data_IF_367078732489
#
_entry.id   IF_367078732489
#
_cell.length_a   1.000
_cell.length_b   1.000
_cell.length_c   1.000
_cell.angle_alpha   90.00
_cell.angle_beta   90.00
_cell.angle_gamma   90.00
#
_symmetry.space_group_name_H-M   'P 1'
#
loop_
_entity.id
_entity.type
_entity.pdbx_description
1 polymer ?
#
# COMPACT_ATOMS: atom_id res chain seq x y z
N UNK A 1 -16.69 14.66 63.92
CA UNK A 1 -15.15 13.88 64.50
C UNK A 1 -14.49 12.45 64.57
N UNK A 2 -13.55 11.93 63.81
CA UNK A 2 -13.46 11.76 62.05
C UNK A 2 -12.89 10.77 61.54
N UNK A 3 -13.06 10.60 60.18
CA UNK A 3 -11.94 10.90 59.45
C UNK A 3 -12.43 10.77 58.11
N UNK A 4 -11.90 11.63 57.24
CA UNK A 4 -10.98 11.66 56.17
C UNK A 4 -10.14 10.98 55.74
N UNK A 5 -10.57 10.24 54.56
CA UNK A 5 -9.78 9.74 53.33
C UNK A 5 -9.78 10.30 52.17
N UNK A 6 -9.43 11.26 51.85
CA UNK A 6 -9.54 11.51 50.34
C UNK A 6 -8.54 10.73 49.59
N UNK A 7 -9.16 10.29 48.32
CA UNK A 7 -8.59 9.37 47.58
C UNK A 7 -8.47 9.84 46.29
N UNK A 8 -7.63 10.70 46.16
CA UNK A 8 -7.54 11.65 44.64
C UNK A 8 -6.67 10.88 43.73
N UNK A 9 -7.00 10.89 42.42
CA UNK A 9 -6.64 10.47 41.91
C UNK A 9 -5.06 10.84 41.04
N UNK A 10 -3.79 9.75 40.74
CA UNK A 10 -2.97 10.31 40.06
C UNK A 10 -3.28 11.35 38.86
N UNK A 11 -2.98 12.47 39.10
CA UNK A 11 -2.51 13.15 38.21
C UNK A 11 -1.09 13.38 37.66
N UNK A 12 -0.37 12.76 36.73
CA UNK A 12 0.53 13.28 35.55
C UNK A 12 1.50 12.71 34.91
N UNK A 13 1.02 12.73 33.24
CA UNK A 13 2.37 12.97 32.36
C UNK A 13 3.71 12.63 33.01
N UNK A 14 3.98 11.31 32.04
CA UNK A 14 4.87 10.68 31.89
C UNK A 14 5.36 9.62 31.36
N UNK A 15 4.96 9.88 30.04
CA UNK A 15 5.67 9.12 28.73
C UNK A 15 5.46 9.63 27.60
N UNK A 16 6.32 11.04 27.39
CA UNK A 16 6.58 11.39 26.32
C UNK A 16 7.72 12.45 26.49
N UNK A 17 8.98 11.54 26.86
CA UNK A 17 10.46 11.72 26.33
C UNK A 17 10.90 10.27 25.91
N UNK A 18 11.27 10.42 24.74
CA UNK A 18 12.42 9.27 24.61
C UNK A 18 12.55 9.85 22.84
N UNK A 19 13.53 10.29 22.40
CA UNK A 19 14.33 10.48 20.96
C UNK A 19 13.38 11.45 20.31
N UNK A 20 14.77 12.56 20.76
CA UNK A 20 15.17 13.48 20.16
C UNK A 20 16.38 13.62 20.11
N UNK A 21 17.83 13.47 19.84
CA UNK A 21 18.68 13.62 19.41
C UNK A 21 19.54 13.19 17.82
N UNK A 22 19.47 13.17 16.67
CA UNK A 22 20.50 12.60 15.74
C UNK A 22 20.52 14.33 14.87
N UNK A 23 21.12 15.04 15.56
CA UNK A 23 21.94 16.35 15.37
C UNK A 23 23.38 15.59 13.75
N UNK A 24 22.89 16.04 12.55
CA UNK A 24 23.83 15.95 11.51
C UNK A 24 25.48 16.58 11.59
N UNK A 25 26.13 16.24 12.02
CA UNK A 25 27.25 16.70 11.93
C UNK A 25 28.61 16.13 10.47
N UNK A 26 28.90 16.71 9.91
CA UNK A 26 29.62 15.97 8.57
C UNK A 26 31.17 15.84 9.01
N UNK A 27 31.85 15.25 8.69
CA UNK A 27 33.71 15.03 8.94
C UNK A 27 34.21 15.75 8.37
N UNK A 28 34.90 17.11 8.86
CA UNK A 28 36.06 17.92 7.89
C UNK A 28 37.00 17.19 6.98
N UNK A 29 37.29 17.81 6.03
CA UNK A 29 38.45 17.37 4.85
C UNK A 29 40.02 17.84 6.04
N UNK A 30 40.83 16.83 5.52
CA UNK A 30 42.49 16.98 5.46
C UNK A 30 43.16 15.84 4.72
N UNK A 31 43.93 16.53 4.32
CA UNK A 31 45.19 16.14 2.95
C UNK A 31 45.81 15.36 3.63
N UNK A 32 45.97 14.14 2.58
CA UNK A 32 47.51 13.52 2.42
C UNK A 32 47.11 12.82 0.92
N UNK A 33 48.31 13.27 0.43
CA UNK A 33 48.54 13.03 -0.98
C UNK A 33 49.80 11.82 -0.32
N UNK A 34 49.36 10.37 -0.86
CA UNK A 34 50.80 9.93 -1.62
C UNK A 34 50.67 9.22 -3.01
N UNK A 35 51.58 10.07 -3.56
CA UNK A 35 52.13 8.63 -4.62
C UNK A 35 51.76 7.55 -5.54
N UNK A 36 51.39 7.66 -6.68
CA UNK A 36 51.28 7.05 -7.91
C UNK A 36 52.26 5.31 -7.42
N UNK A 37 51.27 4.33 -8.00
CA UNK A 37 51.98 3.46 -8.17
C UNK A 37 51.08 2.40 -9.40
N UNK A 38 51.48 2.67 -11.07
CA UNK A 38 50.71 1.88 -11.54
C UNK A 38 49.82 0.73 -11.14
N UNK A 39 48.37 0.27 -11.00
CA UNK A 39 47.63 -0.62 -11.37
C UNK A 39 47.34 -1.09 -12.78
N UNK A 40 47.49 -2.14 -13.56
CA UNK A 40 46.61 -1.98 -14.52
C UNK A 40 45.12 -1.67 -14.65
N UNK A 41 44.23 -0.75 -15.56
CA UNK A 41 43.39 -0.57 -15.85
C UNK A 41 42.70 -1.85 -16.92
N UNK A 42 41.80 -2.92 -16.53
CA UNK A 42 41.23 -3.60 -17.22
C UNK A 42 40.43 -2.46 -17.99
N UNK A 43 40.84 -2.33 -19.13
CA UNK A 43 40.35 -1.57 -20.47
C UNK A 43 38.85 -2.74 -20.92
N UNK A 44 37.95 -2.04 -20.11
CA UNK A 44 36.75 -2.69 -20.68
C UNK A 44 36.34 -2.44 -22.00
N UNK A 45 36.85 -3.15 -22.92
CA UNK A 45 36.34 -3.38 -24.25
C UNK A 45 34.68 -2.97 -23.95
N UNK A 46 34.29 -1.49 -23.93
CA UNK A 46 33.00 -1.43 -24.54
C UNK A 46 32.83 -1.43 -26.11
N UNK A 47 32.40 -2.83 -26.35
CA UNK A 47 32.11 -3.13 -27.08
C UNK A 47 30.68 -2.29 -27.38
N UNK A 48 30.67 -1.83 -27.77
CA UNK A 48 29.28 -0.24 -28.45
C UNK A 48 29.08 -1.53 -29.27
N UNK A 49 27.91 -2.63 -29.09
CA UNK A 49 26.72 -3.10 -29.73
C UNK A 49 26.30 -2.55 -30.55
N UNK A 50 26.81 -2.10 -31.87
CA UNK A 50 25.86 -1.11 -32.61
C UNK A 50 24.14 -1.72 -32.66
N UNK A 51 23.05 -1.52 -32.27
CA UNK A 51 22.27 -1.61 -31.77
C UNK A 51 22.10 -1.38 -33.32
N UNK A 52 21.39 -2.74 -33.79
CA UNK A 52 20.87 -3.05 -35.12
C UNK A 52 19.21 -2.24 -35.11
N UNK A 53 18.88 -1.36 -36.28
CA UNK A 53 17.47 -1.19 -36.16
C UNK A 53 16.38 -2.62 -36.06
N UNK A 54 16.77 -3.59 -36.17
CA UNK A 54 16.11 -4.42 -36.62
C UNK A 54 15.81 -4.85 -34.70
N UNK A 55 16.66 -5.12 -34.23
CA UNK A 55 16.93 -5.33 -32.09
C UNK A 55 16.23 -4.28 -31.62
N UNK A 56 15.69 -2.81 -31.77
CA UNK A 56 14.98 -2.29 -31.23
C UNK A 56 13.57 -2.49 -31.74
N UNK A 57 13.60 -2.88 -33.31
CA UNK A 57 11.54 -3.56 -33.55
C UNK A 57 11.29 -4.56 -32.93
N UNK A 58 12.56 -5.49 -32.75
CA UNK A 58 12.36 -6.50 -31.82
C UNK A 58 11.94 -6.74 -30.14
N UNK A 59 12.79 -5.63 -29.92
CA UNK A 59 12.27 -5.20 -28.34
C UNK A 59 11.36 -4.49 -27.94
N UNK A 60 10.43 -3.89 -29.35
CA UNK A 60 9.54 -3.06 -29.15
C UNK A 60 8.36 -3.95 -29.19
N UNK A 61 8.67 -4.87 -29.92
CA UNK A 61 7.47 -5.94 -30.40
C UNK A 61 7.03 -6.92 -28.48
N UNK A 62 8.70 -7.04 -28.14
CA UNK A 62 8.86 -7.72 -26.98
C UNK A 62 7.93 -6.96 -25.70
N UNK A 63 8.23 -5.73 -26.05
CA UNK A 63 7.64 -4.74 -24.87
C UNK A 63 6.58 -4.87 -24.73
N UNK A 64 6.03 -4.58 -26.24
CA UNK A 64 4.19 -4.75 -26.44
C UNK A 64 3.52 -6.30 -26.24
N UNK A 65 4.15 -7.26 -26.44
CA UNK A 65 3.86 -8.21 -25.86
C UNK A 65 3.77 -8.23 -24.12
N UNK A 66 4.60 -7.63 -23.54
CA UNK A 66 4.75 -7.49 -22.32
C UNK A 66 3.55 -7.00 -21.62
N UNK A 67 3.34 -5.51 -22.07
CA UNK A 67 2.03 -4.97 -22.37
C UNK A 67 1.29 -5.34 -21.96
N UNK A 68 1.11 -6.21 -22.94
CA UNK A 68 -0.54 -6.94 -23.57
C UNK A 68 -0.82 -7.42 -22.09
N UNK A 69 0.47 -8.64 -21.98
CA UNK A 69 0.03 -9.74 -20.61
C UNK A 69 0.23 -8.89 -19.32
N UNK A 70 0.48 -8.20 -19.27
CA UNK A 70 0.19 -7.23 -17.79
C UNK A 70 -1.25 -6.70 -17.75
N UNK A 71 -1.62 -6.27 -18.94
CA UNK A 71 -3.13 -5.60 -18.99
C UNK A 71 -4.14 -6.38 -18.78
N UNK A 72 -3.60 -7.58 -18.98
CA UNK A 72 -4.71 -8.73 -19.08
C UNK A 72 -4.55 -9.45 -18.15
N UNK A 73 -3.28 -9.31 -17.23
CA UNK A 73 -3.62 -10.16 -15.76
C UNK A 73 -4.26 -9.17 -15.07
N UNK A 74 -3.81 -7.71 -15.12
CA UNK A 74 -4.70 -6.55 -13.67
C UNK A 74 -5.96 -6.90 -14.43
N UNK A 75 -6.69 -7.07 -15.59
CA UNK A 75 -7.84 -7.18 -15.73
C UNK A 75 -8.42 -8.07 -15.02
N UNK A 76 -7.84 -9.48 -15.31
CA UNK A 76 -8.31 -10.85 -14.87
C UNK A 76 -8.27 -10.50 -13.22
N UNK A 77 -7.36 -9.99 -12.59
CA UNK A 77 -7.47 -9.74 -11.06
C UNK A 77 -8.73 -8.75 -10.64
N UNK A 78 -8.83 -7.65 -11.36
CA UNK A 78 -9.89 -6.64 -10.99
C UNK A 78 -11.21 -7.28 -11.19
N UNK A 79 -11.70 -8.58 -11.96
CA UNK A 79 -12.84 -9.38 -12.49
C UNK A 79 -12.99 -10.04 -11.67
N UNK A 80 -11.82 -10.40 -10.63
CA UNK A 80 -12.31 -11.71 -9.80
C UNK A 80 -12.42 -11.18 -8.67
N UNK A 81 -11.48 -10.02 -8.33
CA UNK A 81 -12.00 -9.31 -7.16
C UNK A 81 -13.73 -8.45 -7.05
N UNK A 82 -13.36 -7.83 -7.94
CA UNK A 82 -14.89 -7.34 -8.15
C UNK A 82 -16.16 -8.81 -7.80
N UNK A 83 -16.03 -9.68 -8.56
CA UNK A 83 -17.04 -10.79 -8.21
C UNK A 83 -17.07 -11.63 -6.82
N UNK A 84 -15.68 -11.36 -6.07
CA UNK A 84 -15.99 -12.08 -4.90
C UNK A 84 -16.11 -10.88 -3.94
N UNK A 85 -16.25 -9.42 -3.84
CA UNK A 85 -17.17 -8.53 -3.20
C UNK A 85 -18.08 -8.70 -3.64
N UNK A 86 -19.02 -8.47 -4.64
CA UNK A 86 -20.31 -8.66 -5.05
C UNK A 86 -21.02 -10.02 -4.43
N UNK A 87 -20.14 -11.10 -4.58
CA UNK A 87 -20.85 -12.45 -3.87
C UNK A 87 -20.93 -11.84 -2.18
N UNK A 88 -20.33 -10.64 -1.89
CA UNK A 88 -20.29 -10.70 -0.04
C UNK A 88 -21.15 -9.34 0.14
N UNK A 89 -21.64 -8.94 -0.89
CA UNK A 89 -22.90 -7.98 -0.66
C UNK A 89 -24.02 -9.16 0.31
N UNK A 90 -24.25 -8.02 1.31
CA UNK A 90 -25.25 -8.64 2.18
C UNK A 90 -25.06 -9.57 3.08
N UNK A 91 -23.87 -10.55 2.90
CA UNK A 91 -23.36 -10.96 3.72
C UNK A 91 -22.99 -10.78 5.40
N UNK A 92 -22.85 -10.93 6.21
CA UNK A 92 -22.33 -10.65 7.67
C UNK A 92 -21.63 -11.58 8.33
N UNK A 93 -20.61 -11.73 8.77
CA UNK A 93 -19.26 -12.35 9.77
C UNK A 93 -19.50 -12.22 10.77
N UNK A 94 -20.53 -12.37 11.45
CA UNK A 94 -21.06 -12.83 13.02
C UNK A 94 -21.05 -11.70 13.65
N UNK A 95 -20.11 -10.54 13.67
CA UNK A 95 -20.33 -9.42 14.39
C UNK A 95 -19.81 -8.12 13.79
N UNK A 96 -20.18 -7.14 13.94
CA UNK A 96 -19.81 -5.87 14.13
C UNK A 96 -18.60 -5.41 13.72
N UNK A 97 -17.67 -6.01 14.64
CA UNK A 97 -16.33 -5.57 14.90
C UNK A 97 -15.36 -5.96 13.35
N UNK A 98 -15.68 -7.84 13.53
CA UNK A 98 -14.78 -8.53 12.45
C UNK A 98 -15.35 -7.86 11.25
N UNK A 99 -16.68 -7.40 10.37
CA UNK A 99 -17.22 -7.23 9.40
C UNK A 99 -16.30 -5.71 9.36
N UNK A 100 -16.43 -4.68 10.47
CA UNK A 100 -15.45 -3.60 9.99
C UNK A 100 -13.86 -3.77 9.73
N UNK A 101 -13.28 -4.82 10.42
CA UNK A 101 -12.08 -5.42 9.69
C UNK A 101 -11.98 -5.96 8.63
N UNK A 102 -12.61 -6.99 8.08
CA UNK A 102 -12.42 -7.62 7.00
C UNK A 102 -12.84 -6.34 5.87
N UNK A 103 -13.73 -5.04 5.89
CA UNK A 103 -14.09 -3.97 5.33
C UNK A 103 -12.87 -3.25 5.17
N UNK A 104 -11.59 -3.07 6.22
CA UNK A 104 -10.23 -2.35 6.41
C UNK A 104 -9.42 -2.92 5.64
N UNK A 105 -9.54 -4.27 5.17
CA UNK A 105 -8.17 -5.18 4.77
C UNK A 105 -8.48 -4.87 3.31
N UNK A 106 -10.17 -5.14 3.23
CA UNK A 106 -10.36 -5.30 1.19
C UNK A 106 -10.03 -4.05 0.97
N UNK A 107 -9.97 -2.77 1.45
CA UNK A 107 -9.82 -1.63 1.03
C UNK A 107 -8.48 -1.19 1.15
N UNK A 108 -7.42 -1.50 1.95
CA UNK A 108 -6.22 -1.98 1.99
C UNK A 108 -5.65 -2.87 0.87
N UNK A 109 -6.11 -4.03 0.57
CA UNK A 109 -6.00 -4.59 -0.31
C UNK A 109 -6.33 -4.00 -1.77
N UNK A 110 -7.20 -3.24 -2.21
CA UNK A 110 -7.91 -2.70 -3.36
C UNK A 110 -7.13 -1.35 -3.73
N UNK A 111 -6.65 -0.81 -2.45
CA UNK A 111 -5.66 0.42 -2.53
C UNK A 111 -4.03 -0.03 -3.16
N UNK A 112 -3.54 -0.83 -1.97
CA UNK A 112 -2.35 -1.30 -3.15
C UNK A 112 -2.15 -2.22 -4.23
N UNK A 113 -3.13 -2.01 -4.89
CA UNK A 113 -3.64 -2.73 -6.65
C UNK A 113 -3.92 -1.85 -7.10
N UNK A 114 -4.25 -0.50 -6.51
CA UNK A 114 -4.90 0.74 -7.77
C UNK A 114 -6.66 0.49 -8.29
N UNK A 115 -6.89 -0.80 -7.54
CA UNK A 115 -8.08 -1.00 -7.71
C UNK A 115 -9.25 0.18 -7.21
N UNK A 116 -10.65 0.24 -7.65
CA UNK A 116 -11.25 0.82 -7.27
C UNK A 116 -12.68 0.11 -7.59
N UNK A 117 -13.82 0.53 -5.93
CA UNK A 117 -15.05 -0.77 -6.24
C UNK A 117 -15.81 -0.37 -7.23
N UNK A 118 -16.50 -0.95 -7.70
CA UNK A 118 -18.16 -0.58 -8.52
C UNK A 118 -18.82 -0.86 -7.65
N UNK A 119 -20.66 -0.37 -7.98
CA UNK A 119 -21.59 -0.58 -7.15
C UNK A 119 -22.24 -1.72 -8.58
N UNK A 120 -22.55 -2.77 -7.98
CA UNK A 120 -22.96 -3.78 -8.66
C UNK A 120 -24.06 -3.87 -9.30
N UNK A 121 -25.10 -2.79 -8.51
CA UNK A 121 -26.73 -1.97 -9.44
C UNK A 121 -26.04 -0.94 -10.23
N UNK A 122 -25.45 -0.15 -10.05
CA UNK A 122 -25.28 1.13 -11.04
C UNK A 122 -23.90 1.00 -11.93
N UNK A 123 -22.95 0.81 -11.67
CA UNK A 123 -21.53 0.56 -11.98
C UNK A 123 -21.35 1.68 -11.72
N UNK A 124 -21.20 2.66 -10.87
CA UNK A 124 -20.64 3.98 -10.23
C UNK A 124 -19.40 3.73 -9.23
N UNK A 125 -18.53 4.45 -9.37
CA UNK A 125 -17.43 4.25 -8.27
C UNK A 125 -18.24 4.19 -7.29
N UNK A 126 -17.75 3.26 -5.91
CA UNK A 126 -18.56 2.96 -4.80
C UNK A 126 -17.37 2.49 -3.80
N UNK A 127 -18.07 2.77 -2.40
CA UNK A 127 -17.10 2.32 -1.28
C UNK A 127 -17.49 1.30 -0.24
N UNK A 128 -16.65 0.49 -0.27
CA UNK A 128 -17.88 -0.80 0.80
C UNK A 128 -17.53 0.26 1.99
N UNK A 129 -19.09 -0.34 2.86
CA UNK A 129 -19.33 -0.19 3.99
C UNK A 129 -19.85 -1.15 4.61
N UNK A 130 -19.63 -1.28 6.06
CA UNK A 130 -20.51 -1.55 7.06
C UNK A 130 -21.69 -0.93 7.76
N UNK A 131 -22.78 -1.25 7.57
CA UNK A 131 -23.81 -0.37 8.14
C UNK A 131 -24.31 -1.20 9.29
N UNK A 132 -25.11 -1.05 10.27
CA UNK A 132 -26.15 -1.37 10.72
C UNK A 132 -27.48 -1.16 10.47
N UNK A 133 -28.25 -2.12 10.40
CA UNK A 133 -29.75 -1.64 9.75
C UNK A 133 -30.61 -2.59 10.56
N UNK A 134 -31.87 -1.35 11.70
CA UNK A 134 -32.55 -1.97 12.56
C UNK A 134 -33.10 -3.76 11.69
N UNK A 135 -32.68 -4.62 12.51
CA UNK A 135 -32.84 -5.70 12.68
C UNK A 135 -31.81 -6.84 12.97
N UNK A 136 -30.77 -6.15 12.42
CA UNK A 136 -29.44 -7.00 11.72
C UNK A 136 -28.15 -6.51 12.83
N UNK A 137 -27.91 -7.34 14.30
CA UNK A 137 -27.27 -6.36 14.85
C UNK A 137 -25.52 -6.49 14.73
N UNK A 138 -25.27 -7.62 13.72
CA UNK A 138 -23.61 -7.64 13.42
C UNK A 138 -23.20 -6.92 12.39
N UNK A 139 -24.73 -5.90 11.78
CA UNK A 139 -24.25 -5.12 10.21
C UNK A 139 -23.90 -6.22 9.07
N UNK A 140 -23.97 -5.13 8.30
CA UNK A 140 -24.27 -5.82 6.90
C UNK A 140 -23.20 -5.05 5.85
N UNK A 141 -22.63 -6.19 4.91
CA UNK A 141 -21.91 -5.36 3.31
C UNK A 141 -22.55 -4.43 2.82
N UNK A 142 -22.54 -2.77 2.71
CA UNK A 142 -23.32 -2.38 1.62
C UNK A 142 -22.53 -1.05 1.10
N UNK A 143 -22.48 -1.34 -0.16
CA UNK A 143 -21.78 -0.51 -1.28
C UNK A 143 -22.63 1.39 -1.38
N UNK A 144 -21.66 1.99 -0.72
CA UNK A 144 -21.94 3.45 -0.84
C UNK A 144 -21.27 4.06 -2.32
N UNK A 145 -22.27 4.87 -2.94
CA UNK A 145 -21.62 5.42 -3.73
C UNK A 145 -22.68 6.80 -4.06
N UNK A 146 -22.07 7.80 -4.91
CA UNK A 146 -22.50 8.84 -5.07
C UNK A 146 -22.99 9.26 -6.42
N UNK A 147 -24.21 9.06 -6.87
CA UNK A 147 -24.97 9.42 -8.34
C UNK A 147 -25.08 10.27 -8.82
#
# INVERSE_FOLDING_TARGET
MPDDASDQPPSASRLAERFADERIVPPSRSMASPQHTASATPSVKVMVATESPRDLDDSRIQLDNLKRQLNRLQRTVRLAIEQSLADWSGKAFGSLLANREITATIHELLEGHGLRVSCPECGHPAILRCSVRPGIVDGVFVFDHVI
#
